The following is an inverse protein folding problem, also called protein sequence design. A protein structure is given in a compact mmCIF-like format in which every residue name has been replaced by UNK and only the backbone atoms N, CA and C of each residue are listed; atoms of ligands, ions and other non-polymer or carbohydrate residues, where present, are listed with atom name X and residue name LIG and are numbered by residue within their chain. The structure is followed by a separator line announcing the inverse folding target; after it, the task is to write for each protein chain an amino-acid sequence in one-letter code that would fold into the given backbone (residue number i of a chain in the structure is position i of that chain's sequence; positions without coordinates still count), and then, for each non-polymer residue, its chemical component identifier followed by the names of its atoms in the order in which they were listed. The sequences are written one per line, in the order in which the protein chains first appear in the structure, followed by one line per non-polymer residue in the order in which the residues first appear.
data_IF_804866130251
#
_entry.id   IF_804866130251
#
_cell.length_a   1.000
_cell.length_b   1.000
_cell.length_c   1.000
_cell.angle_alpha   90.00
_cell.angle_beta   90.00
_cell.angle_gamma   90.00
#
_symmetry.space_group_name_H-M   'P 1'
#
loop_
_entity.id
_entity.type
_entity.pdbx_description
1 polymer ?
#
# COMPACT_ATOMS: atom_id res chain seq x y z
N UNK A 1 -14.33 -8.79 -57.98
CA UNK A 1 -14.60 -7.27 -57.19
C UNK A 1 -16.09 -7.53 -55.98
N UNK A 2 -16.26 -8.64 -55.63
CA UNK A 2 -17.23 -8.60 -54.00
C UNK A 2 -15.93 -8.76 -53.31
N UNK A 3 -14.61 -9.30 -52.97
CA UNK A 3 -13.53 -9.79 -52.04
C UNK A 3 -13.34 -8.15 -51.44
N UNK A 4 -13.13 -7.46 -52.79
CA UNK A 4 -12.79 -5.87 -52.33
C UNK A 4 -13.14 -5.19 -51.42
N UNK A 5 -14.28 -5.33 -51.62
CA UNK A 5 -15.95 -4.24 -50.86
C UNK A 5 -15.67 -4.87 -49.24
N UNK A 6 -15.40 -6.54 -49.15
CA UNK A 6 -15.28 -6.71 -47.49
C UNK A 6 -14.18 -6.32 -46.61
N UNK A 7 -13.25 -5.99 -47.37
CA UNK A 7 -12.19 -5.67 -46.92
C UNK A 7 -12.22 -4.10 -46.30
N UNK A 8 -13.10 -3.32 -46.82
CA UNK A 8 -13.05 -2.08 -46.97
C UNK A 8 -13.98 -1.91 -45.47
N UNK A 9 -14.80 -2.79 -45.28
CA UNK A 9 -16.07 -2.92 -44.22
C UNK A 9 -14.99 -3.41 -43.04
N UNK A 10 -14.27 -4.29 -43.25
CA UNK A 10 -13.52 -4.19 -41.94
C UNK A 10 -12.63 -4.02 -41.44
N UNK A 11 -12.21 -2.43 -42.19
CA UNK A 11 -11.00 -1.79 -41.82
C UNK A 11 -11.57 0.09 -41.43
N UNK A 12 -12.82 -0.24 -41.59
CA UNK A 12 -13.79 1.00 -40.81
C UNK A 12 -14.00 0.60 -39.13
N UNK A 13 -14.09 -0.79 -39.00
CA UNK A 13 -14.84 -0.64 -37.68
C UNK A 13 -13.80 -0.42 -36.13
N UNK A 14 -12.28 -0.41 -36.57
CA UNK A 14 -11.13 -0.31 -35.62
C UNK A 14 -10.92 1.18 -35.42
N UNK A 15 -11.54 2.21 -35.88
CA UNK A 15 -11.47 3.61 -35.29
C UNK A 15 -12.46 4.18 -34.43
N UNK A 16 -12.73 3.39 -33.63
CA UNK A 16 -13.71 4.11 -32.44
C UNK A 16 -12.74 4.32 -31.30
N UNK A 17 -11.47 4.72 -31.40
CA UNK A 17 -10.82 5.77 -30.70
C UNK A 17 -11.61 6.86 -30.02
N UNK A 18 -12.32 6.53 -28.12
CA UNK A 18 -13.15 7.50 -27.94
C UNK A 18 -12.53 8.60 -27.87
N UNK A 19 -12.38 9.81 -29.03
CA UNK A 19 -11.61 10.89 -28.50
C UNK A 19 -12.49 11.88 -27.14
N UNK A 20 -12.05 11.85 -26.47
CA UNK A 20 -12.23 12.50 -25.05
C UNK A 20 -11.95 13.86 -24.96
N UNK A 21 -12.65 14.56 -24.67
CA UNK A 21 -12.58 15.94 -24.53
C UNK A 21 -11.96 16.30 -23.34
N UNK A 22 -10.81 17.05 -23.17
CA UNK A 22 -9.77 17.75 -22.06
C UNK A 22 -9.95 19.35 -22.45
N UNK A 23 -10.04 19.40 -21.44
CA UNK A 23 -10.04 21.17 -20.70
C UNK A 23 -8.95 21.16 -19.90
N UNK A 24 -8.04 22.48 -19.96
CA UNK A 24 -6.73 22.82 -19.06
C UNK A 24 -6.95 24.05 -18.50
N UNK A 25 -7.14 23.92 -17.62
CA UNK A 25 -7.34 25.19 -16.78
C UNK A 25 -5.49 25.73 -15.96
N UNK A 26 -5.32 26.89 -15.10
CA UNK A 26 -4.13 27.03 -14.89
C UNK A 26 -3.19 26.16 -13.87
N UNK A 27 -4.23 25.54 -13.27
CA UNK A 27 -3.46 24.13 -12.06
C UNK A 27 -4.30 22.81 -12.45
N UNK A 28 -5.32 22.64 -13.07
CA UNK A 28 -6.53 21.49 -12.51
C UNK A 28 -6.46 21.48 -14.82
N UNK A 29 -6.70 19.94 -14.55
CA UNK A 29 -7.31 19.36 -16.10
C UNK A 29 -8.20 18.91 -15.73
N UNK A 30 -9.22 18.91 -16.82
CA UNK A 30 -10.84 18.02 -16.81
C UNK A 30 -10.82 17.27 -18.26
N UNK A 31 -10.86 15.85 -17.60
CA UNK A 31 -11.32 15.01 -18.82
C UNK A 31 -13.31 14.62 -18.58
N UNK A 32 -13.46 14.57 -20.08
CA UNK A 32 -15.04 14.61 -20.23
C UNK A 32 -15.45 12.98 -20.78
N UNK A 33 -16.28 12.44 -20.50
CA UNK A 33 -16.90 10.99 -20.73
C UNK A 33 -16.94 11.03 -22.35
N UNK A 34 -16.89 12.23 -23.43
CA UNK A 34 -17.26 12.09 -24.66
C UNK A 34 -17.05 13.57 -24.89
N UNK A 35 -16.61 13.56 -26.39
CA UNK A 35 -16.75 15.08 -26.79
C UNK A 35 -17.54 16.15 -26.10
N UNK A 36 -18.68 15.38 -26.58
CA UNK A 36 -19.87 16.20 -26.25
C UNK A 36 -20.70 15.81 -25.32
N UNK A 37 -20.23 15.60 -23.84
CA UNK A 37 -20.26 15.40 -22.72
C UNK A 37 -19.90 16.66 -22.21
N UNK A 38 -20.72 17.35 -20.64
CA UNK A 38 -20.74 18.53 -20.20
C UNK A 38 -20.24 17.33 -18.85
N UNK A 39 -20.24 16.26 -18.63
CA UNK A 39 -19.90 15.58 -17.24
C UNK A 39 -18.53 14.68 -17.72
N UNK A 40 -17.84 15.58 -16.41
CA UNK A 40 -16.70 15.02 -16.38
C UNK A 40 -16.63 13.65 -15.51
N UNK A 41 -15.05 12.93 -16.34
CA UNK A 41 -14.66 11.66 -16.18
C UNK A 41 -13.72 11.64 -15.02
N UNK A 42 -12.57 12.78 -15.32
CA UNK A 42 -11.93 12.87 -14.42
C UNK A 42 -11.43 14.14 -14.03
N UNK A 43 -10.98 14.69 -13.00
CA UNK A 43 -10.66 15.62 -12.69
C UNK A 43 -8.67 15.90 -11.83
N UNK A 44 -8.07 16.66 -12.42
CA UNK A 44 -6.54 16.55 -12.05
C UNK A 44 -6.74 18.02 -11.76
N UNK A 45 -5.25 17.28 -10.56
CA UNK A 45 -5.13 19.22 -9.77
C UNK A 45 -3.70 19.15 -9.33
N UNK A 46 -3.09 20.03 -10.33
CA UNK A 46 -1.65 19.83 -9.73
C UNK A 46 -1.37 20.40 -8.49
N UNK A 47 0.11 20.28 -8.12
CA UNK A 47 0.46 20.35 -6.58
C UNK A 47 1.77 20.39 -6.75
N UNK A 48 2.78 21.05 -6.16
CA UNK A 48 4.25 20.80 -6.04
C UNK A 48 5.09 19.49 -5.94
N UNK A 49 4.67 18.69 -5.26
CA UNK A 49 4.94 17.61 -4.88
C UNK A 49 4.36 16.71 -5.56
N UNK A 50 2.82 16.06 -5.85
CA UNK A 50 2.05 15.37 -6.21
C UNK A 50 0.99 15.91 -6.70
N UNK A 51 -0.08 15.29 -7.71
CA UNK A 51 -1.01 15.49 -8.06
C UNK A 51 -1.96 15.13 -7.39
N UNK A 52 -3.42 15.56 -6.81
CA UNK A 52 -4.86 15.29 -6.50
C UNK A 52 -5.57 14.48 -7.79
N UNK A 53 -5.99 13.55 -7.71
CA UNK A 53 -6.64 12.79 -8.73
C UNK A 53 -8.33 12.60 -8.88
N UNK A 54 -9.28 13.05 -9.18
CA UNK A 54 -10.46 12.47 -8.65
C UNK A 54 -11.32 11.86 -10.15
N UNK A 55 -11.81 10.83 -10.16
CA UNK A 55 -12.35 10.33 -11.30
C UNK A 55 -14.08 10.11 -10.37
N UNK A 56 -14.89 10.60 -11.92
CA UNK A 56 -16.23 10.58 -11.26
C UNK A 56 -17.37 9.57 -12.03
N UNK A 57 -18.54 9.23 -11.30
CA UNK A 57 -19.82 8.50 -12.30
C UNK A 57 -20.15 9.60 -13.43
N UNK A 58 -20.91 8.77 -13.90
CA UNK A 58 -21.59 9.63 -15.44
C UNK A 58 -23.23 10.64 -14.37
N UNK A 59 -23.28 9.77 -12.99
CA UNK A 59 -24.24 10.72 -12.16
C UNK A 59 -23.73 11.71 -11.62
N UNK A 60 -22.54 12.43 -11.54
CA UNK A 60 -21.53 13.55 -11.10
C UNK A 60 -20.78 12.76 -9.51
N UNK A 61 -21.08 11.92 -8.79
CA UNK A 61 -20.66 11.47 -8.07
C UNK A 61 -19.44 10.99 -7.59
N UNK A 62 -18.31 11.19 -6.83
CA UNK A 62 -17.03 10.70 -6.96
C UNK A 62 -17.20 9.14 -6.98
N UNK A 63 -16.37 8.67 -7.81
CA UNK A 63 -16.07 7.09 -8.28
C UNK A 63 -14.70 6.82 -7.02
N UNK A 64 -13.42 7.31 -7.16
CA UNK A 64 -12.16 7.54 -6.68
C UNK A 64 -11.82 8.44 -6.78
N UNK A 65 -11.01 8.65 -5.63
CA UNK A 65 -9.75 9.65 -5.73
C UNK A 65 -9.00 9.57 -4.93
N UNK A 66 -7.47 10.38 -4.61
CA UNK A 66 -6.29 9.76 -4.60
C UNK A 66 -5.05 10.82 -4.77
N UNK A 67 -4.14 9.91 -4.54
CA UNK A 67 -2.58 10.94 -5.11
C UNK A 67 -2.07 10.17 -6.25
N UNK A 68 -1.49 10.79 -7.00
CA UNK A 68 -0.46 10.89 -8.16
C UNK A 68 0.85 11.31 -8.25
N UNK A 69 1.99 10.87 -8.21
CA UNK A 69 2.89 10.89 -8.25
C UNK A 69 2.86 12.06 -10.22
N UNK A 70 4.33 12.65 -10.84
CA UNK A 70 3.96 13.59 -11.49
C UNK A 70 4.11 13.00 -12.95
N UNK A 71 4.34 11.53 -12.76
CA UNK A 71 4.40 10.63 -13.63
C UNK A 71 2.78 10.08 -13.68
N UNK A 72 2.06 10.07 -12.76
CA UNK A 72 0.79 9.78 -13.39
C UNK A 72 0.36 8.52 -12.29
N UNK A 73 1.46 7.85 -12.03
CA UNK A 73 1.39 6.54 -10.69
C UNK A 73 0.80 6.89 -9.64
N UNK A 74 -0.02 6.46 -9.41
CA UNK A 74 -1.18 6.32 -7.94
C UNK A 74 0.13 5.93 -6.84
N UNK A 75 -0.18 6.72 -5.82
CA UNK A 75 0.42 6.42 -4.38
C UNK A 75 -0.57 6.77 -3.33
N UNK A 76 0.23 6.29 -1.89
CA UNK A 76 -0.50 7.01 -0.72
C UNK A 76 -1.86 6.59 -0.62
N UNK A 77 -2.87 7.13 0.31
CA UNK A 77 -4.38 6.89 0.37
C UNK A 77 -5.53 7.01 -0.73
N UNK A 78 -6.01 5.75 -1.08
CA UNK A 78 -6.96 6.10 -2.44
C UNK A 78 -8.66 5.54 -1.76
N UNK A 79 -9.48 6.37 -2.13
CA UNK A 79 -10.83 6.12 -1.67
C UNK A 79 -11.95 5.92 -2.56
N UNK A 80 -12.87 4.85 -2.79
CA UNK A 80 -13.49 4.11 -3.78
C UNK A 80 -14.52 4.50 -3.34
N UNK A 81 -15.24 5.01 -3.67
CA UNK A 81 -17.20 4.94 -3.35
C UNK A 81 -18.15 4.23 -4.09
N UNK A 82 -19.38 3.92 -3.61
CA UNK A 82 -20.78 3.78 -4.61
C UNK A 82 -21.18 5.15 -5.51
N UNK A 83 -21.81 4.30 -6.17
CA UNK A 83 -22.84 5.70 -7.08
C UNK A 83 -23.54 6.45 -6.62
N UNK A 84 -24.08 6.20 -5.35
CA UNK A 84 -25.07 6.37 -3.86
C UNK A 84 -23.78 7.60 -2.83
N UNK A 85 -22.54 7.47 -3.45
CA UNK A 85 -21.52 8.66 -2.89
C UNK A 85 -20.91 7.83 -1.10
N UNK A 86 -21.16 6.36 -1.06
CA UNK A 86 -21.16 5.66 -0.05
C UNK A 86 -19.47 5.25 -0.01
N UNK A 87 -18.76 5.61 1.23
CA UNK A 87 -17.49 5.07 1.05
C UNK A 87 -17.10 3.53 0.76
N UNK A 88 -17.11 2.65 0.33
CA UNK A 88 -16.68 0.94 -0.04
C UNK A 88 -15.24 0.91 0.27
N UNK A 89 -14.22 1.74 -0.33
CA UNK A 89 -12.92 0.58 0.02
C UNK A 89 -11.97 1.89 -0.48
N UNK A 90 -10.96 1.46 0.86
CA UNK A 90 -9.54 2.43 0.99
C UNK A 90 -8.65 1.32 0.37
N UNK A 91 -7.60 1.91 -0.47
CA UNK A 91 -6.05 1.27 -0.87
C UNK A 91 -4.85 2.35 -0.32
N UNK A 92 -4.05 1.44 0.00
CA UNK A 92 -3.08 1.91 0.07
C UNK A 92 -2.19 1.55 -1.21
N UNK A 93 -1.73 2.71 -1.40
CA UNK A 93 -0.74 2.62 -2.91
C UNK A 93 0.76 2.78 -2.32
N UNK A 94 1.75 1.78 -2.88
CA UNK A 94 3.03 2.18 -2.81
C UNK A 94 3.47 2.18 -4.16
N UNK A 95 4.78 2.94 -4.03
CA UNK A 95 5.62 3.07 -5.86
C UNK A 95 7.09 2.23 -5.09
N UNK A 96 6.88 0.98 -5.77
CA UNK A 96 8.18 0.02 -5.79
C UNK A 96 9.15 -0.16 -6.85
N UNK A 97 9.99 -0.39 -7.19
CA UNK A 97 10.48 -0.54 -7.81
C UNK A 97 10.39 0.47 -9.45
N UNK A 98 9.87 1.64 -9.11
CA UNK A 98 9.17 2.40 -10.21
C UNK A 98 7.76 2.02 -10.66
N UNK A 99 6.99 0.87 -10.08
CA UNK A 99 5.74 0.32 -10.25
C UNK A 99 4.82 1.03 -9.26
N UNK A 100 3.63 1.30 -9.65
CA UNK A 100 2.77 1.35 -8.52
C UNK A 100 1.82 0.23 -8.37
N UNK A 101 2.07 -0.41 -6.47
CA UNK A 101 1.16 -1.45 -6.21
C UNK A 101 0.37 -1.35 -4.98
N UNK A 102 -0.61 -1.75 -4.84
CA UNK A 102 -1.18 -2.03 -4.09
C UNK A 102 -0.70 -2.38 -2.86
N UNK A 103 -0.49 -2.28 -1.69
CA UNK A 103 0.14 -2.75 -0.21
C UNK A 103 -0.88 -2.70 0.44
N UNK A 104 -1.89 -2.41 0.59
CA UNK A 104 -3.30 -2.70 1.54
C UNK A 104 -4.53 -2.46 0.82
N UNK A 105 -5.40 -3.18 1.55
CA UNK A 105 -6.75 -2.26 0.92
C UNK A 105 -8.01 -3.00 1.90
N UNK A 106 -8.35 -1.87 2.66
CA UNK A 106 -9.73 -1.98 3.48
C UNK A 106 -10.96 -1.75 2.80
N UNK A 107 -12.17 -3.09 3.06
CA UNK A 107 -13.58 -2.91 2.38
C UNK A 107 -14.17 -2.06 3.92
N UNK A 108 -15.56 -1.62 3.46
CA UNK A 108 -16.14 -0.82 4.84
C UNK A 108 -17.46 -1.06 4.15
N UNK A 109 -18.85 -1.19 5.32
CA UNK A 109 -19.88 -1.71 5.24
C UNK A 109 -20.49 -0.26 5.08
N UNK A 110 -21.79 0.24 4.69
CA UNK A 110 -22.56 1.00 4.78
C UNK A 110 -22.55 1.90 6.50
N UNK A 111 -22.48 1.59 6.89
CA UNK A 111 -21.94 2.27 8.48
C UNK A 111 -20.53 2.76 8.56
N UNK A 112 -19.53 2.62 7.30
CA UNK A 112 -18.17 2.98 7.73
C UNK A 112 -16.74 2.02 8.43
N UNK A 113 -17.72 1.07 8.52
CA UNK A 113 -16.80 0.29 9.56
C UNK A 113 -15.88 -0.66 8.74
N UNK A 114 -14.89 -1.20 8.85
CA UNK A 114 -14.28 -2.08 8.44
C UNK A 114 -14.50 -2.94 8.19
N UNK A 115 -14.72 -4.05 7.05
CA UNK A 115 -14.98 -5.30 7.09
C UNK A 115 -14.08 -6.51 6.57
N UNK A 116 -14.10 -7.62 7.05
CA UNK A 116 -13.74 -8.91 6.17
C UNK A 116 -14.77 -9.66 5.35
N UNK A 117 -14.20 -9.61 3.86
CA UNK A 117 -15.53 -10.64 3.35
C UNK A 117 -15.83 -11.96 3.74
N UNK A 118 -14.69 -12.45 5.11
CA UNK A 118 -14.96 -13.72 5.38
C UNK A 118 -15.53 -13.89 6.36
N UNK A 119 -15.42 -12.79 7.18
CA UNK A 119 -15.95 -12.62 8.85
C UNK A 119 -17.03 -11.21 8.59
N UNK A 120 -17.93 -11.03 9.08
CA UNK A 120 -18.85 -9.99 8.62
C UNK A 120 -18.34 -8.63 9.76
N UNK A 121 -17.66 -8.87 10.98
CA UNK A 121 -16.67 -8.78 11.73
C UNK A 121 -15.53 -8.20 11.63
N UNK A 122 -14.96 -6.94 10.72
CA UNK A 122 -13.96 -5.81 10.84
C UNK A 122 -13.08 -6.92 10.31
N UNK A 123 -12.46 -5.95 9.46
CA UNK A 123 -10.62 -5.94 9.47
C UNK A 123 -10.30 -5.82 7.97
N UNK A 124 -9.22 -5.52 7.51
CA UNK A 124 -8.98 -4.43 6.41
C UNK A 124 -8.66 -6.22 5.95
N UNK A 125 -8.80 -6.40 4.61
CA UNK A 125 -8.06 -6.97 3.68
C UNK A 125 -6.47 -6.59 2.91
N UNK A 126 -5.49 -7.53 3.42
CA UNK A 126 -4.54 -6.59 2.86
C UNK A 126 -4.01 -7.32 1.30
N UNK A 127 -3.53 -7.06 0.15
CA UNK A 127 -2.73 -7.18 -0.92
C UNK A 127 -1.21 -7.49 -0.50
N UNK A 128 -0.30 -8.47 -0.61
CA UNK A 128 0.73 -8.74 -0.41
C UNK A 128 1.42 -8.95 -1.42
N UNK A 129 2.83 -8.54 -1.19
CA UNK A 129 4.03 -9.54 -2.76
C UNK A 129 4.43 -11.16 -1.84
N UNK A 130 3.85 -12.00 -2.63
CA UNK A 130 4.99 -13.01 -2.38
C UNK A 130 6.45 -13.19 -3.42
N UNK A 131 7.19 -13.52 -3.09
CA UNK A 131 8.61 -13.60 -3.79
C UNK A 131 8.83 -12.24 -4.53
N UNK A 132 8.20 -11.10 -4.05
CA UNK A 132 8.16 -9.71 -5.44
C UNK A 132 7.38 -9.57 -6.16
N UNK A 133 6.39 -10.46 -6.34
CA UNK A 133 5.48 -10.62 -6.97
C UNK A 133 4.18 -10.11 -6.37
N UNK A 134 2.96 -9.03 -6.61
CA UNK A 134 1.83 -8.66 -6.08
C UNK A 134 1.00 -10.26 -6.15
N UNK A 135 0.42 -10.39 -5.05
CA UNK A 135 -0.60 -11.89 -4.70
C UNK A 135 -1.65 -11.17 -5.13
N UNK A 136 -2.47 -11.76 -6.36
CA UNK A 136 -4.12 -11.09 -6.48
C UNK A 136 -4.69 -11.94 -5.91
N UNK A 137 -5.14 -12.55 -5.33
CA UNK A 137 -5.88 -13.84 -4.66
C UNK A 137 -5.48 -14.06 -3.44
N UNK A 138 -4.73 -13.80 -2.67
CA UNK A 138 -4.39 -13.70 -1.68
C UNK A 138 -4.87 -12.91 -0.63
N UNK A 139 -5.24 -13.10 0.51
CA UNK A 139 -5.54 -11.70 1.48
C UNK A 139 -4.76 -12.20 2.71
N UNK A 140 -4.09 -11.50 3.62
CA UNK A 140 -3.26 -11.70 4.66
C UNK A 140 -4.42 -10.44 5.78
N UNK A 141 -3.97 -10.81 6.70
CA UNK A 141 -4.71 -9.62 8.05
C UNK A 141 -3.24 -9.64 8.83
N UNK A 142 -2.87 -8.34 8.73
CA UNK A 142 -1.28 -7.99 9.42
C UNK A 142 -1.60 -6.46 10.23
N UNK A 143 -0.53 -6.18 11.16
CA UNK A 143 -0.58 -5.03 11.60
C UNK A 143 0.78 -4.67 12.37
N UNK A 144 0.51 -3.01 11.98
CA UNK A 144 2.10 -2.52 12.51
C UNK A 144 1.51 -1.10 13.32
N UNK A 145 1.86 -1.58 14.19
CA UNK A 145 1.23 -0.56 15.08
C UNK A 145 2.19 0.86 16.14
N UNK A 146 2.14 1.98 16.40
CA UNK A 146 3.64 2.58 16.98
C UNK A 146 2.68 3.01 17.91
N UNK A 147 3.48 3.33 19.02
CA UNK A 147 2.90 3.50 20.23
C UNK A 147 2.45 5.02 20.60
N UNK A 148 3.49 5.65 19.36
CA UNK A 148 3.67 7.45 19.33
C UNK A 148 4.02 7.93 17.98
N UNK A 149 3.72 8.73 17.62
CA UNK A 149 3.60 9.56 16.72
C UNK A 149 4.98 10.78 16.96
N UNK A 150 5.27 10.70 18.10
CA UNK A 150 6.17 11.61 19.07
C UNK A 150 6.82 11.69 19.92
N UNK A 151 8.21 11.55 20.23
CA UNK A 151 9.60 10.70 21.09
C UNK A 151 10.18 11.80 21.58
N UNK A 152 10.67 11.51 22.66
CA UNK A 152 11.60 12.59 22.92
C UNK A 152 13.31 12.15 22.97
N UNK A 153 14.31 12.76 22.40
CA UNK A 153 15.50 12.53 21.77
C UNK A 153 15.93 10.67 22.76
N UNK A 154 15.71 11.11 23.69
CA UNK A 154 16.35 9.70 24.96
C UNK A 154 15.41 8.84 25.07
N UNK A 155 14.20 8.55 24.44
CA UNK A 155 13.03 7.77 24.78
C UNK A 155 13.24 6.84 23.20
N UNK A 156 13.33 5.44 23.23
CA UNK A 156 12.55 4.90 22.18
C UNK A 156 11.77 4.69 21.51
N UNK A 157 11.68 5.18 20.23
CA UNK A 157 10.16 4.68 19.80
C UNK A 157 9.45 3.45 19.94
N UNK A 158 8.51 2.67 20.25
CA UNK A 158 8.06 1.84 20.54
C UNK A 158 6.99 1.10 19.40
N UNK A 159 6.94 -0.09 18.78
CA UNK A 159 5.71 -0.63 17.72
C UNK A 159 6.04 -2.23 18.24
N UNK A 160 4.65 -2.22 17.63
CA UNK A 160 4.24 -3.79 17.47
C UNK A 160 3.97 -3.97 16.23
N UNK A 161 4.21 -5.59 15.74
CA UNK A 161 3.77 -5.98 14.48
C UNK A 161 3.09 -7.41 14.40
N UNK A 162 2.44 -7.72 14.30
CA UNK A 162 1.61 -9.01 14.07
C UNK A 162 0.78 -9.05 12.80
N UNK A 163 0.55 -10.62 12.14
CA UNK A 163 0.24 -11.41 11.28
C UNK A 163 -1.06 -12.37 12.12
N UNK A 164 -2.18 -11.96 11.59
CA UNK A 164 -3.36 -12.52 12.40
C UNK A 164 -4.03 -13.19 11.45
N UNK A 165 -3.81 -13.28 10.00
CA UNK A 165 -4.37 -13.97 9.21
C UNK A 165 -2.79 -14.43 8.30
N UNK A 166 -1.79 -14.98 8.64
CA UNK A 166 -0.45 -15.24 7.66
C UNK A 166 -1.07 -16.26 6.63
N UNK A 167 -0.33 -15.79 5.09
CA UNK A 167 -0.73 -15.96 4.20
C UNK A 167 -0.28 -17.72 3.54
N UNK A 168 1.12 -18.07 3.85
CA UNK A 168 2.16 -18.76 4.25
C UNK A 168 1.87 -19.41 5.02
N UNK A 169 0.99 -19.79 5.93
CA UNK A 169 0.82 -20.55 7.28
C UNK A 169 1.32 -21.95 7.10
N UNK A 170 0.95 -22.22 6.07
CA UNK A 170 0.39 -24.31 5.50
C UNK A 170 1.94 -24.51 6.13
N UNK A 171 3.09 -23.62 5.08
CA UNK A 171 4.40 -23.85 5.71
C UNK A 171 5.70 -23.35 6.34
N UNK A 172 4.63 -23.33 7.42
CA UNK A 172 5.24 -22.83 9.01
C UNK A 172 5.96 -21.74 9.06
N UNK A 173 5.90 -20.68 7.89
CA UNK A 173 5.61 -19.54 8.06
C UNK A 173 5.82 -18.87 9.57
N UNK A 174 6.94 -17.80 9.39
CA UNK A 174 6.98 -16.78 10.52
C UNK A 174 7.47 -15.31 10.38
N UNK A 175 7.19 -14.43 11.11
CA UNK A 175 7.13 -12.70 10.81
C UNK A 175 8.89 -12.37 11.27
N UNK A 176 9.13 -11.34 10.56
CA UNK A 176 10.25 -10.22 10.90
C UNK A 176 9.72 -9.17 10.41
N UNK A 177 10.68 -8.25 10.65
CA UNK A 177 9.93 -6.59 10.71
C UNK A 177 11.94 -5.81 10.43
N UNK A 178 12.00 -5.74 9.23
CA UNK A 178 12.72 -5.11 8.74
C UNK A 178 12.89 -3.21 9.08
N UNK A 179 13.05 -2.85 9.17
CA UNK A 179 13.88 -1.50 8.73
C UNK A 179 14.77 -0.85 8.65
N UNK A 180 15.07 -0.17 7.27
CA UNK A 180 16.07 0.77 7.04
C UNK A 180 17.20 1.77 8.07
N UNK A 181 18.21 1.71 7.96
CA UNK A 181 18.99 2.21 9.05
C UNK A 181 18.69 4.12 9.16
N UNK A 182 18.78 4.45 9.79
CA UNK A 182 18.95 6.16 9.16
C UNK A 182 19.59 6.61 8.99
N UNK A 183 20.93 5.57 8.50
CA UNK A 183 21.82 6.63 7.83
C UNK A 183 22.55 6.26 5.97
N UNK A 184 21.27 4.98 6.57
CA UNK A 184 21.04 4.09 5.02
C UNK A 184 19.63 3.53 4.47
N UNK A 185 18.90 4.21 4.52
CA UNK A 185 17.14 4.08 4.59
C UNK A 185 16.69 4.41 3.32
N UNK A 186 15.84 3.75 3.01
CA UNK A 186 15.04 3.60 1.37
C UNK A 186 14.43 4.57 1.14
N UNK A 187 14.72 4.87 0.09
CA UNK A 187 14.29 5.93 -0.81
C UNK A 187 12.44 5.98 -0.54
N UNK A 188 12.13 7.20 -0.79
CA UNK A 188 10.16 6.69 -0.86
C UNK A 188 9.71 6.00 -1.75
N UNK A 189 9.98 5.23 -2.67
CA UNK A 189 9.63 4.40 -4.04
C UNK A 189 10.42 2.94 -3.68
N UNK A 190 11.20 3.29 -2.72
CA UNK A 190 11.76 1.57 -2.26
C UNK A 190 12.63 0.86 -3.37
N UNK A 191 13.44 1.83 -4.29
CA UNK A 191 14.06 1.32 -5.25
C UNK A 191 15.51 1.06 -5.06
N UNK A 192 15.79 1.20 -3.74
CA UNK A 192 17.25 1.06 -3.35
C UNK A 192 17.42 -0.03 -2.53
N UNK A 193 15.84 -1.08 -2.15
CA UNK A 193 16.03 -2.36 -1.40
C UNK A 193 17.13 -2.96 -1.46
N UNK A 194 17.34 -3.42 -2.49
CA UNK A 194 18.73 -3.90 -2.64
C UNK A 194 19.51 -3.93 -2.08
N UNK A 195 20.46 -2.20 -1.28
CA UNK A 195 21.18 -1.85 -1.02
C UNK A 195 21.07 -1.00 0.30
N UNK A 196 19.75 -0.74 0.70
CA UNK A 196 19.66 -0.60 2.16
C UNK A 196 20.04 -1.61 3.04
N UNK A 197 20.66 -0.86 4.71
CA UNK A 197 21.24 -1.89 5.52
C UNK A 197 20.11 -1.70 6.15
N UNK A 198 19.77 -3.03 6.91
CA UNK A 198 18.56 -2.98 7.58
C UNK A 198 18.68 -3.48 8.92
N UNK A 199 18.43 -3.18 9.36
CA UNK A 199 17.54 -3.61 11.27
C UNK A 199 16.83 -4.35 10.72
N UNK A 200 17.08 -5.64 11.83
CA UNK A 200 15.84 -6.85 11.30
C UNK A 200 15.45 -7.63 13.58
N UNK A 201 13.87 -6.57 13.17
CA UNK A 201 13.49 -7.03 14.29
C UNK A 201 13.02 -8.96 14.62
N UNK A 202 13.25 -9.35 15.41
CA UNK A 202 12.77 -11.33 14.89
C UNK A 202 11.41 -11.27 16.35
N UNK A 203 10.72 -12.26 15.61
CA UNK A 203 9.05 -12.86 16.70
C UNK A 203 9.79 -13.49 17.42
N UNK A 204 8.51 -13.06 18.52
CA UNK A 204 8.65 -13.65 20.06
C UNK A 204 9.31 -14.76 20.18
N UNK A 205 9.01 -16.25 18.98
CA UNK A 205 9.72 -17.41 19.34
C UNK A 205 11.30 -17.53 19.20
N UNK A 206 11.92 -16.07 18.76
CA UNK A 206 13.28 -16.11 18.56
C UNK A 206 13.94 -14.73 19.72
N UNK A 207 13.19 -13.55 20.05
CA UNK A 207 13.29 -12.87 21.34
C UNK A 207 12.51 -12.90 22.34
N UNK A 208 13.43 -13.98 22.71
CA UNK A 208 13.43 -13.93 24.32
C UNK A 208 12.89 -13.67 25.47
N UNK A 209 13.74 -11.85 25.18
CA UNK A 209 13.68 -10.95 25.94
C UNK A 209 11.99 -10.33 25.94
N UNK A 210 11.49 -10.46 25.21
CA UNK A 210 10.07 -9.87 25.09
C UNK A 210 9.09 -10.63 25.36
N UNK A 211 9.46 -12.41 25.19
CA UNK A 211 8.39 -13.39 25.26
C UNK A 211 7.24 -13.14 26.48
N UNK A 212 8.05 -12.80 27.54
CA UNK A 212 7.35 -13.23 28.54
C UNK A 212 6.42 -12.41 29.18
N UNK A 213 6.37 -11.20 28.66
CA UNK A 213 5.29 -9.88 28.64
C UNK A 213 4.10 -10.45 27.04
N UNK A 214 4.39 -11.31 26.34
CA UNK A 214 3.02 -11.56 25.37
C UNK A 214 2.84 -12.81 25.09
N UNK A 215 1.93 -13.57 26.22
CA UNK A 215 1.84 -14.43 26.49
C UNK A 215 0.67 -15.10 25.59
N UNK A 216 -0.26 -14.50 25.02
CA UNK A 216 -1.58 -14.66 24.66
C UNK A 216 -1.60 -14.42 23.02
N UNK A 217 -0.35 -14.30 22.42
CA UNK A 217 -0.48 -14.31 21.01
C UNK A 217 0.02 -15.64 20.47
N UNK A 218 0.20 -15.67 18.83
CA UNK A 218 0.73 -16.24 18.31
C UNK A 218 2.37 -15.97 17.83
N UNK A 219 3.15 -16.41 18.98
CA UNK A 219 4.40 -15.89 18.69
C UNK A 219 5.23 -15.59 18.22
N UNK A 220 5.42 -17.03 17.11
CA UNK A 220 6.05 -16.90 15.55
C UNK A 220 5.34 -16.07 14.55
N UNK A 221 4.00 -15.24 14.65
CA UNK A 221 3.67 -14.01 13.98
C UNK A 221 3.48 -13.06 14.44
N UNK A 222 4.43 -12.62 15.86
CA UNK A 222 3.96 -11.32 16.62
C UNK A 222 5.81 -11.17 16.84
N UNK A 223 5.79 -9.45 16.68
CA UNK A 223 7.17 -8.92 16.84
C UNK A 223 6.60 -7.84 17.78
N UNK A 224 7.74 -6.71 18.43
CA UNK A 224 7.88 -6.45 18.97
C UNK A 224 9.01 -5.47 19.31
N UNK A 225 9.20 -3.97 19.12
CA UNK A 225 10.54 -3.39 18.54
C UNK A 225 10.29 -2.26 19.52
N UNK A 226 11.93 -1.69 19.51
CA UNK A 226 11.85 -0.30 20.40
C UNK A 226 13.52 0.13 18.81
N UNK A 227 12.91 1.17 18.57
CA UNK A 227 13.85 2.33 17.51
C UNK A 227 14.37 3.90 18.45
N UNK A 228 15.39 3.78 18.21
CA UNK A 228 16.05 5.03 18.82
C UNK A 228 16.70 5.98 17.81
N UNK A 229 16.83 6.95 17.95
CA UNK A 229 17.03 8.16 16.97
C UNK A 229 17.82 8.75 17.04
N UNK A 230 19.24 9.39 16.11
CA UNK A 230 20.56 9.82 15.95
C UNK A 230 20.66 11.43 16.38
N UNK A 231 19.54 11.77 16.31
CA UNK A 231 19.12 13.46 16.33
C UNK A 231 17.86 13.61 16.60
N UNK A 232 17.15 14.60 16.77
CA UNK A 232 16.25 15.40 16.84
C UNK A 232 15.92 15.43 15.87
N UNK A 233 13.76 15.79 15.46
CA UNK A 233 13.71 16.30 14.65
C UNK A 233 12.75 15.41 13.91
N UNK A 234 11.89 15.52 12.62
CA UNK A 234 11.24 14.86 11.80
C UNK A 234 11.94 13.42 11.15
N UNK A 235 11.70 12.22 11.50
CA UNK A 235 12.28 11.01 10.77
C UNK A 235 11.24 10.49 9.98
N UNK A 236 11.62 9.69 8.91
CA UNK A 236 10.82 8.93 8.22
C UNK A 236 11.28 7.34 8.28
N UNK A 237 10.65 6.63 9.11
CA UNK A 237 10.89 5.24 9.01
C UNK A 237 10.34 4.75 8.44
N UNK A 238 10.91 3.64 7.35
CA UNK A 238 10.51 2.70 6.36
C UNK A 238 10.47 1.47 6.39
N UNK A 239 10.27 0.43 6.05
CA UNK A 239 10.80 -0.67 6.35
C UNK A 239 9.86 -1.73 5.72
N UNK A 240 9.34 -3.14 5.96
CA UNK A 240 8.26 -4.07 5.43
C UNK A 240 8.44 -5.19 6.67
N UNK A 241 7.54 -5.73 6.93
CA UNK A 241 6.99 -6.69 7.33
C UNK A 241 6.89 -7.87 6.56
N UNK A 242 7.79 -9.01 7.08
CA UNK A 242 8.06 -10.42 6.30
C UNK A 242 7.61 -11.76 6.73
N UNK A 243 6.56 -11.70 6.07
CA UNK A 243 6.22 -13.29 6.45
C UNK A 243 7.13 -14.32 5.73
N UNK A 244 8.23 -15.16 6.18
CA UNK A 244 8.80 -16.07 5.49
C UNK A 244 8.87 -17.38 6.09
N UNK A 245 8.59 -18.46 5.06
CA UNK A 245 8.87 -19.89 5.36
C UNK A 245 10.57 -20.39 4.77
N UNK A 246 10.95 -21.29 5.36
CA UNK A 246 11.92 -21.93 4.51
C UNK A 246 12.03 -23.87 4.72
N UNK A 247 11.99 -24.15 3.34
CA UNK A 247 11.79 -25.52 3.14
C UNK A 247 12.18 -26.26 1.60
N UNK A 248 11.90 -27.24 1.71
CA UNK A 248 12.42 -27.58 0.28
C UNK A 248 10.78 -27.77 -0.06
N UNK A 249 10.63 -26.74 -1.25
CA UNK A 249 9.51 -26.30 -2.05
C UNK A 249 9.51 -26.84 -3.45
N UNK A 250 8.71 -27.13 -3.78
CA UNK A 250 8.22 -28.24 -5.04
C UNK A 250 8.65 -27.39 -6.31
N UNK A 251 9.22 -26.40 -6.02
CA UNK A 251 9.41 -25.47 -7.38
C UNK A 251 11.09 -24.76 -6.98
N UNK A 252 11.76 -25.76 -7.14
CA UNK A 252 13.09 -24.62 -6.87
C UNK A 252 13.17 -23.74 -6.10
N UNK A 253 12.38 -23.40 -5.00
CA UNK A 253 12.40 -22.14 -4.41
C UNK A 253 13.15 -22.35 -2.46
N UNK A 254 14.15 -21.91 -2.32
CA UNK A 254 14.55 -22.66 -0.93
C UNK A 254 13.45 -21.70 0.09
N UNK A 255 13.02 -20.63 -0.41
CA UNK A 255 11.81 -19.92 0.77
C UNK A 255 10.89 -18.96 -0.39
N UNK A 256 10.15 -19.43 1.00
CA UNK A 256 8.73 -18.62 0.19
C UNK A 256 8.20 -17.13 1.15
N UNK A 257 7.87 -15.88 1.17
CA UNK A 257 7.81 -14.27 1.12
C UNK A 257 6.46 -13.66 0.61
N UNK A 258 6.20 -13.36 1.99
CA UNK A 258 5.48 -12.44 1.68
C UNK A 258 5.78 -10.88 2.02
N UNK A 259 5.92 -9.62 1.33
CA UNK A 259 6.03 -8.73 2.19
C UNK A 259 5.27 -7.87 2.28
N UNK A 260 4.94 -7.09 3.31
CA UNK A 260 4.16 -5.62 3.65
C UNK A 260 4.96 -4.41 3.87
N UNK A 261 5.13 -3.32 3.28
CA UNK A 261 5.63 -2.37 3.29
C UNK A 261 4.97 -1.00 4.31
N UNK A 262 5.69 -0.57 4.53
CA UNK A 262 5.11 0.59 5.56
C UNK A 262 5.77 2.04 5.76
N UNK A 263 5.38 2.91 5.66
CA UNK A 263 5.88 4.16 6.47
C UNK A 263 5.44 4.91 7.03
N UNK A 264 6.23 5.40 8.51
CA UNK A 264 5.79 5.98 9.34
C UNK A 264 6.74 7.52 10.05
N UNK A 265 5.91 8.69 10.04
CA UNK A 265 6.64 9.81 10.13
C UNK A 265 6.82 9.68 11.91
N UNK A 266 7.64 9.96 12.29
CA UNK A 266 8.15 10.42 13.78
C UNK A 266 8.57 11.27 13.91
N UNK A 267 7.54 12.07 15.21
CA UNK A 267 9.00 13.63 15.60
C UNK A 267 9.72 13.35 17.03
N UNK A 268 11.11 13.59 16.59
CA UNK A 268 11.56 13.17 17.84
C UNK A 268 12.24 14.95 18.67
N UNK A 269 11.36 15.21 19.49
CA UNK A 269 11.73 16.28 20.15
C UNK A 269 13.17 16.19 20.65
N UNK A 270 13.78 17.46 20.78
CA UNK A 270 14.99 17.67 21.36
C UNK A 270 14.61 17.85 23.25
N UNK A 271 15.70 17.15 23.59
CA UNK A 271 15.44 17.28 25.38
C UNK A 271 15.88 18.53 25.74
N UNK A 272 14.67 19.14 26.34
CA UNK A 272 15.04 20.60 27.15
C UNK A 272 16.17 20.19 28.42
N UNK A 273 17.24 20.90 27.92
CA UNK A 273 17.76 20.61 29.41
C UNK A 273 17.62 21.66 30.19
#
# INVERSE_FOLDING_TARGET
MKKLLLIIFLVSTILTCTNKKTEKLTNETLEFYSKESNRVYRKLIKKTEFDSVFYYYKNGNIFKNGKSRKNGKPFGVWKLYSKSSELREIREWFVINGHSRINRVWFLNKKGDTISWRYQDSIFKQKEFINDTLGTRSTSYNVISFKKDTVEFTESMKAIAYLGSPLIREENSQLLVLIGQSKNNFNSDFSNEKEVKLDTFYNLTIDKVNQKWFKNVEQKYFTTFGYYFESPGKKNIRGYMLEYAVGNFEKEMDSLTSKTYFEKIIYVKDSIK
#
